data_IF_333103754760
#
_entry.id   IF_333103754760
#
_cell.length_a   1.000
_cell.length_b   1.000
_cell.length_c   1.000
_cell.angle_alpha   90.00
_cell.angle_beta   90.00
_cell.angle_gamma   90.00
#
_symmetry.space_group_name_H-M   'P 1'
#
loop_
_entity.id
_entity.type
_entity.pdbx_description
1 polymer ?
#
# COMPACT_ATOMS: atom_id res chain seq x y z
N UNK A 1 8.31 -9.64 -8.72
CA UNK A 1 7.36 -8.88 -8.11
C UNK A 1 6.04 -9.91 -8.68
N UNK A 2 5.37 -10.33 -8.23
CA UNK A 2 3.75 -10.72 -8.58
C UNK A 2 2.39 -10.17 -8.04
N UNK A 3 3.15 -8.43 -8.07
CA UNK A 3 2.20 -7.40 -7.97
C UNK A 3 0.89 -7.99 -8.55
N UNK A 4 1.04 -7.62 -9.95
CA UNK A 4 -0.68 -7.86 -10.72
C UNK A 4 -1.33 -8.78 -9.99
N UNK A 5 -0.82 -10.49 -10.28
CA UNK A 5 -1.94 -11.31 -9.81
C UNK A 5 -2.09 -11.33 -7.78
N UNK A 6 -1.31 -10.48 -7.35
CA UNK A 6 -1.57 -10.77 -6.08
C UNK A 6 -2.92 -9.51 -5.87
N UNK A 7 -2.20 -7.98 -6.04
CA UNK A 7 -3.16 -7.47 -5.79
C UNK A 7 -3.83 -6.40 -6.18
N UNK A 8 -3.93 -6.65 -7.93
CA UNK A 8 -4.78 -6.06 -8.65
C UNK A 8 -5.96 -7.28 -9.05
N UNK A 9 -5.89 -8.57 -8.85
CA UNK A 9 -6.74 -9.53 -9.08
C UNK A 9 -7.02 -10.44 -7.88
N UNK A 10 -6.86 -9.59 -6.43
CA UNK A 10 -7.74 -9.89 -5.57
C UNK A 10 -8.95 -8.99 -4.75
N UNK A 11 -9.55 -9.45 -4.39
CA UNK A 11 -11.41 -9.33 -3.68
C UNK A 11 -10.46 -7.82 -2.52
N UNK A 12 -10.05 -7.86 -1.92
CA UNK A 12 -9.09 -7.40 -0.74
C UNK A 12 -8.52 -5.99 -1.04
N UNK A 13 -8.65 -5.31 0.00
CA UNK A 13 -7.91 -3.58 0.04
C UNK A 13 -5.99 -4.35 0.33
N UNK A 14 -5.35 -3.48 -0.50
CA UNK A 14 -4.38 -3.75 -1.01
C UNK A 14 -3.22 -2.86 0.40
N UNK A 15 -2.26 -2.55 1.21
CA UNK A 15 -1.77 -1.59 0.94
C UNK A 15 -0.26 -1.78 0.62
N UNK A 16 0.65 -1.63 0.14
CA UNK A 16 2.18 -1.38 -0.85
C UNK A 16 2.87 -0.85 -0.63
N UNK A 17 3.75 -1.34 -0.08
CA UNK A 17 5.03 0.29 0.55
C UNK A 17 6.26 -0.64 -0.73
N UNK A 18 6.76 0.24 -1.39
CA UNK A 18 7.98 0.78 -2.49
C UNK A 18 8.57 0.87 -1.57
N UNK A 19 10.11 0.56 -1.44
CA UNK A 19 11.20 0.68 -0.57
C UNK A 19 12.77 0.36 -1.35
N UNK A 20 13.34 0.73 -0.78
CA UNK A 20 15.07 0.34 -1.80
C UNK A 20 15.75 0.30 -0.19
N UNK A 21 16.30 -0.91 -0.06
CA UNK A 21 17.34 -1.21 1.23
C UNK A 21 18.55 -0.01 1.16
N UNK A 22 18.81 0.78 0.61
CA UNK A 22 19.89 1.92 -0.14
C UNK A 22 19.28 3.30 0.66
N UNK A 23 18.31 3.13 0.62
CA UNK A 23 17.74 4.63 1.31
C UNK A 23 17.23 4.93 2.67
N UNK A 24 18.21 5.54 3.01
CA UNK A 24 17.98 6.15 4.38
C UNK A 24 16.58 6.46 5.22
N UNK A 25 15.56 7.06 4.57
CA UNK A 25 13.86 7.23 4.95
C UNK A 25 12.93 5.77 4.64
N UNK A 26 13.57 4.88 4.02
CA UNK A 26 13.04 3.71 3.82
C UNK A 26 13.69 2.82 5.43
N UNK A 27 15.12 3.25 5.79
CA UNK A 27 15.21 2.50 6.52
C UNK A 27 14.79 3.04 8.37
N UNK A 28 14.30 4.08 8.05
CA UNK A 28 13.61 5.43 8.91
C UNK A 28 12.11 4.34 9.17
N UNK A 29 11.61 4.51 8.27
CA UNK A 29 10.43 4.27 7.76
C UNK A 29 9.68 2.47 7.89
N UNK A 30 10.71 1.80 8.30
CA UNK A 30 10.75 0.22 8.26
C UNK A 30 10.08 0.33 9.46
N UNK A 31 10.42 0.70 10.35
CA UNK A 31 9.79 0.27 11.90
C UNK A 31 8.45 0.51 11.88
N UNK A 32 8.22 1.58 11.42
CA UNK A 32 6.81 2.13 11.47
C UNK A 32 5.54 1.75 10.77
N UNK A 33 6.90 1.10 9.27
CA UNK A 33 6.16 0.14 8.37
C UNK A 33 5.75 -1.04 8.88
N UNK A 34 6.23 -1.81 9.70
CA UNK A 34 6.23 -3.40 10.50
C UNK A 34 4.85 -2.79 11.62
N UNK A 35 5.61 -2.10 11.89
CA UNK A 35 3.55 -1.86 13.11
C UNK A 35 2.50 -1.66 12.38
N UNK A 36 2.35 -0.91 11.37
CA UNK A 36 1.33 -1.29 10.40
C UNK A 36 0.95 -2.63 9.47
N UNK A 37 1.68 -3.12 9.33
CA UNK A 37 1.69 -4.69 9.01
C UNK A 37 0.77 -5.31 10.24
N UNK A 38 1.64 -5.61 11.15
CA UNK A 38 1.04 -5.96 12.41
C UNK A 38 -0.43 -5.30 12.73
N UNK A 39 -0.89 -4.57 12.53
CA UNK A 39 -1.90 -3.67 12.99
C UNK A 39 -2.98 -4.55 12.04
N UNK A 40 -2.67 -4.33 10.96
CA UNK A 40 -4.05 -4.68 9.88
C UNK A 40 -4.07 -6.55 9.43
N UNK A 41 -3.13 -7.02 9.76
CA UNK A 41 -2.96 -8.47 9.87
C UNK A 41 -4.15 -8.65 11.29
N UNK A 42 -3.99 -7.81 11.94
CA UNK A 42 -5.29 -8.71 13.39
C UNK A 42 -6.50 -7.69 13.57
N UNK A 43 -6.52 -6.43 13.25
CA UNK A 43 -7.56 -5.88 13.33
C UNK A 43 -8.44 -5.12 12.20
N UNK A 44 -8.31 -5.91 10.99
CA UNK A 44 -8.51 -5.97 9.88
C UNK A 44 -9.84 -6.69 9.05
N UNK A 45 -9.87 -7.37 10.10
CA UNK A 45 -10.51 -9.14 10.09
C UNK A 45 -10.10 -9.67 8.50
N UNK A 46 -8.94 -9.43 7.67
CA UNK A 46 -8.26 -9.80 6.61
C UNK A 46 -8.84 -9.02 5.69
N UNK A 47 -9.70 -7.70 5.63
CA UNK A 47 -10.14 -6.79 4.74
C UNK A 47 -9.13 -5.98 4.14
N UNK A 48 -7.66 -5.76 4.77
CA UNK A 48 -6.58 -4.76 4.07
C UNK A 48 -5.62 -6.37 4.37
N UNK A 49 -5.13 -6.39 3.03
CA UNK A 49 -3.95 -6.79 3.11
C UNK A 49 -2.23 -5.98 2.97
N UNK A 50 -1.25 -6.36 2.95
CA UNK A 50 -0.18 -5.70 3.47
C UNK A 50 0.47 -6.38 2.50
N UNK A 51 1.91 -5.68 1.82
CA UNK A 51 2.98 -5.87 0.67
C UNK A 51 4.04 -5.28 0.87
N UNK A 52 5.09 -5.52 0.17
CA UNK A 52 6.08 -4.59 -0.23
C UNK A 52 7.05 -5.35 -1.63
N UNK A 53 7.60 -4.30 -2.10
CA UNK A 53 7.75 -4.27 -3.13
C UNK A 53 9.38 -3.60 -3.06
N UNK A 54 10.14 -4.45 -3.44
CA UNK A 54 11.71 -3.64 -3.06
C UNK A 54 11.81 -3.34 -5.15
N UNK A 55 12.40 -1.72 -4.58
CA UNK A 55 13.05 -1.16 -6.01
C UNK A 55 14.09 -1.67 -6.26
N UNK A 56 14.97 -2.44 -5.45
CA UNK A 56 16.36 -2.65 -6.00
C UNK A 56 16.76 -3.76 -6.83
N UNK A 57 15.16 -4.08 -7.42
CA UNK A 57 15.14 -5.45 -8.54
C UNK A 57 14.49 -4.96 -9.14
N UNK A 58 14.88 -5.33 -10.42
CA UNK A 58 14.37 -4.90 -11.57
C UNK A 58 12.61 -4.93 -12.13
N UNK A 59 12.46 -5.95 -11.58
CA UNK A 59 10.69 -6.23 -11.37
C UNK A 59 9.60 -5.25 -10.32
N UNK A 60 10.71 -4.86 -9.13
CA UNK A 60 10.38 -4.26 -8.61
C UNK A 60 10.32 -2.87 -9.12
N UNK A 61 11.54 -2.24 -9.64
CA UNK A 61 11.59 -1.02 -10.17
C UNK A 61 10.99 -0.46 -11.28
N UNK A 62 10.28 -1.73 -12.41
CA UNK A 62 9.38 -1.66 -13.40
C UNK A 62 8.12 -1.42 -12.51
N UNK A 63 7.67 -2.23 -11.90
CA UNK A 63 6.04 -1.70 -11.01
C UNK A 63 6.00 -0.58 -10.63
N UNK A 64 7.51 0.31 -10.08
CA UNK A 64 7.51 1.50 -9.49
C UNK A 64 7.75 2.37 -10.62
N UNK A 65 7.94 2.11 -11.63
CA UNK A 65 8.12 3.25 -13.18
C UNK A 65 6.38 3.36 -13.17
N UNK A 66 5.75 1.85 -13.69
CA UNK A 66 4.36 1.94 -14.11
C UNK A 66 3.49 2.76 -13.38
N UNK A 67 3.71 2.77 -11.78
CA UNK A 67 2.67 3.56 -11.02
C UNK A 67 2.91 4.98 -11.00
N UNK A 68 4.62 5.67 -11.52
CA UNK A 68 4.57 6.52 -10.77
C UNK A 68 5.65 7.01 -9.63
N UNK A 69 5.61 5.70 -9.17
CA UNK A 69 6.60 5.96 -7.59
C UNK A 69 7.56 6.81 -7.31
N UNK A 70 8.35 6.89 -8.88
CA UNK A 70 9.77 7.49 -8.65
C UNK A 70 9.53 8.99 -8.59
N UNK A 71 8.55 9.69 -8.64
CA UNK A 71 8.60 10.82 -9.27
C UNK A 71 8.32 11.42 -7.60
N UNK A 72 7.87 10.65 -6.84
CA UNK A 72 7.42 10.78 -5.03
C UNK A 72 8.84 10.59 -4.45
N UNK A 73 9.47 9.27 -4.59
CA UNK A 73 10.33 8.59 -4.42
C UNK A 73 10.06 7.79 -3.62
N UNK A 74 11.20 6.79 -2.84
CA UNK A 74 11.10 5.67 -1.55
C UNK A 74 11.53 6.88 -0.49
N UNK A 75 10.69 6.07 0.59
CA UNK A 75 9.54 5.29 0.89
C UNK A 75 8.16 5.73 0.66
N UNK A 76 7.54 4.78 -0.31
CA UNK A 76 6.26 5.36 -0.79
C UNK A 76 5.03 4.10 -0.58
N UNK A 77 4.24 4.70 0.08
CA UNK A 77 2.77 3.42 0.69
C UNK A 77 2.00 4.21 -0.44
N UNK A 78 1.32 3.04 -1.10
CA UNK A 78 -0.44 3.21 -2.27
C UNK A 78 -1.31 2.61 -1.53
N UNK A 79 -2.39 2.53 -1.71
CA UNK A 79 -3.72 1.52 -0.84
C UNK A 79 -4.63 1.46 -2.45
N UNK A 80 -4.78 0.12 -2.78
CA UNK A 80 -5.41 -0.18 -3.64
C UNK A 80 -6.63 -0.82 -2.97
N UNK A 81 -7.90 -0.51 -3.65
CA UNK A 81 -9.17 -0.93 -3.11
C UNK A 81 -9.88 -1.00 -3.83
N UNK A 82 -9.44 -1.48 -5.07
CA UNK A 82 -10.57 -2.08 -6.18
C UNK A 82 -9.66 -3.10 -6.67
N UNK A 83 -10.27 -4.58 -7.35
CA UNK A 83 -9.73 -4.98 -8.23
C UNK A 83 -9.33 -4.47 -10.01
N UNK A 84 -8.26 -4.51 -10.60
CA UNK A 84 -7.48 -3.59 -11.76
C UNK A 84 -7.61 -2.23 -11.18
N UNK A 85 -7.53 -2.05 -9.68
CA UNK A 85 -6.39 -0.44 -9.50
C UNK A 85 -5.15 -0.20 -10.34
N UNK A 86 -4.79 -0.68 -11.43
CA UNK A 86 -3.55 0.17 -11.65
C UNK A 86 -2.78 1.43 -10.97
N UNK A 87 -3.42 2.31 -10.80
CA UNK A 87 -2.79 3.81 -10.15
C UNK A 87 -2.63 3.06 -8.12
N UNK A 88 -4.13 2.83 -7.57
CA UNK A 88 -4.07 3.29 -6.37
C UNK A 88 -3.95 4.66 -5.70
N UNK A 89 -4.05 4.83 -4.36
CA UNK A 89 -3.91 5.95 -3.55
C UNK A 89 -3.20 5.96 -3.16
N UNK A 90 -2.43 7.41 -3.05
CA UNK A 90 -1.00 7.54 -2.12
C UNK A 90 -1.25 7.55 -0.55
N UNK A 91 -0.29 7.12 0.07
CA UNK A 91 -0.69 7.29 1.61
C UNK A 91 0.54 7.98 1.86
N UNK A 92 2.21 7.54 1.73
CA UNK A 92 3.15 7.90 2.03
C UNK A 92 3.88 8.25 1.35
N UNK A 93 4.78 9.33 0.81
CA UNK A 93 5.78 9.35 0.30
C UNK A 93 6.94 9.87 0.72
N UNK A 94 8.15 9.81 0.03
CA UNK A 94 9.49 10.30 0.83
C UNK A 94 9.90 11.85 1.43
N UNK A 95 8.67 12.59 0.93
CA UNK A 95 8.50 13.96 1.82
C UNK A 95 7.65 13.78 3.16
N UNK A 96 6.65 12.57 3.55
CA UNK A 96 5.66 12.31 4.43
C UNK A 96 6.58 12.36 5.63
N UNK A 97 6.00 12.78 6.86
CA UNK A 97 6.10 12.45 8.06
C UNK A 97 6.04 11.13 8.36
N UNK A 98 6.49 10.28 8.85
CA UNK A 98 6.56 8.46 9.26
C UNK A 98 6.22 8.28 10.49
N UNK A 99 4.87 9.35 10.72
CA UNK A 99 3.76 8.98 11.95
C UNK A 99 3.06 8.10 11.76
N UNK A 100 3.28 7.17 12.93
CA UNK A 100 2.14 6.10 12.67
C UNK A 100 0.81 6.16 12.61
N UNK A 101 0.17 7.33 13.86
CA UNK A 101 -1.35 7.66 13.96
C UNK A 101 -1.58 8.80 12.50
N UNK A 102 -0.70 9.28 12.23
CA UNK A 102 -1.45 10.00 11.12
C UNK A 102 -1.54 9.18 9.83
N UNK A 103 -0.62 8.10 9.49
CA UNK A 103 -0.62 7.12 8.22
C UNK A 103 -2.05 6.14 8.67
N UNK A 104 -2.06 5.46 9.82
CA UNK A 104 -3.26 4.56 9.92
C UNK A 104 -4.36 5.59 9.71
N UNK A 105 -4.75 6.72 10.68
CA UNK A 105 -5.96 7.75 10.37
C UNK A 105 -5.61 7.96 8.60
N UNK A 106 -5.08 8.79 7.87
CA UNK A 106 -5.13 8.09 6.64
C UNK A 106 -6.20 7.65 5.86
N UNK A 107 -5.21 5.91 6.05
CA UNK A 107 -5.83 5.07 5.77
C UNK A 107 -7.40 4.72 5.77
N UNK A 108 -7.17 4.73 7.84
CA UNK A 108 -8.72 3.97 7.67
C UNK A 108 -9.88 5.42 6.94
N UNK A 109 -9.52 6.53 6.60
CA UNK A 109 -10.40 7.81 6.40
C UNK A 109 -10.39 7.25 4.24
N UNK A 110 -9.41 6.92 3.97
CA UNK A 110 -9.79 6.20 2.78
C UNK A 110 -10.17 4.64 2.69
N UNK A 111 -10.37 4.33 3.82
CA UNK A 111 -11.40 2.77 3.73
C UNK A 111 -12.27 2.53 4.02
N UNK A 112 -12.95 3.84 4.74
CA UNK A 112 -14.22 4.59 5.20
C UNK A 112 -15.04 4.47 4.20
N UNK A 113 -16.19 3.50 4.56
CA UNK A 113 -17.23 3.30 3.77
C UNK A 113 -17.13 2.57 2.57
N UNK A 114 -15.90 1.63 2.28
CA UNK A 114 -15.83 0.68 1.73
C UNK A 114 -16.85 -0.23 2.04
N UNK A 115 -17.79 -0.95 1.39
CA UNK A 115 -17.99 -2.33 1.71
C UNK A 115 -17.54 -2.88 0.72
N UNK A 116 -18.07 -4.69 1.26
CA UNK A 116 -17.82 -6.01 1.08
C UNK A 116 -19.18 -6.31 -0.23
N UNK A 117 -18.96 -5.92 -1.39
CA UNK A 117 -20.03 -6.30 -2.58
C UNK A 117 -19.80 -7.56 -2.53
N UNK A 118 -21.42 -8.30 -3.22
CA UNK A 118 -21.63 -9.99 -3.22
C UNK A 118 -21.16 -10.39 -4.17
N UNK A 119 -19.86 -9.89 -4.59
CA UNK A 119 -18.60 -10.54 -5.65
C UNK A 119 -17.41 -10.74 -4.74
N UNK A 120 -17.50 -10.28 -3.28
CA UNK A 120 -16.56 -10.47 -3.03
C UNK A 120 -15.60 -9.01 -2.99
N UNK A 121 -15.46 -8.45 -3.58
CA UNK A 121 -14.74 -7.23 -3.50
C UNK A 121 -15.22 -5.80 -2.31
N UNK A 122 -14.26 -5.09 -2.06
CA UNK A 122 -14.48 -3.86 -1.35
C UNK A 122 -14.27 -2.85 -2.44
N UNK A 123 -15.36 -1.43 -2.74
CA UNK A 123 -15.91 -0.69 -2.79
C UNK A 123 -16.22 0.26 -1.78
N UNK A 124 -16.65 1.93 -2.28
CA UNK A 124 -17.20 2.77 -2.21
C UNK A 124 -18.95 2.48 -2.33
N UNK A 125 -19.61 2.51 -2.31
CA UNK A 125 -21.13 2.77 -2.17
C UNK A 125 -21.44 3.92 -2.91
N UNK A 126 -21.51 4.19 -4.15
CA UNK A 126 -22.49 5.27 -5.00
C UNK A 126 -23.49 6.06 -4.08
#
# INVERSE_FOLDING_TARGET
TNFASTVLDDDRVWLVEFYSSMCGGCQEFASTWGRIETFYSKASDGVIATGKINIDKKEGLKVAEELGVLDDGVPHVRLFTKKGDRTGSVVVKSDSAFDYKKITGKINKMSHGLKKKKDGHFSKEL
#
